data_IF_775275368400
#
_entry.id   IF_775275368400
#
_cell.length_a   1.000
_cell.length_b   1.000
_cell.length_c   1.000
_cell.angle_alpha   90.00
_cell.angle_beta   90.00
_cell.angle_gamma   90.00
#
_symmetry.space_group_name_H-M   'P 1'
#
loop_
_entity.id
_entity.type
_entity.pdbx_description
1 polymer ?
#
# COMPACT_ATOMS: atom_id res chain seq x y z
N UNK A 1 -15.24 26.47 11.68
CA UNK A 1 -16.05 25.80 12.00
C UNK A 1 -16.53 26.23 13.37
N UNK A 2 -15.72 26.69 13.92
CA UNK A 2 -16.61 27.04 16.05
C UNK A 2 -17.21 28.47 15.37
N UNK A 3 -16.77 29.31 14.69
CA UNK A 3 -17.42 30.83 14.79
C UNK A 3 -18.29 30.79 14.15
N UNK A 4 -18.90 30.10 13.08
CA UNK A 4 -20.18 29.98 12.47
C UNK A 4 -21.23 28.97 13.29
N UNK A 5 -20.66 28.18 14.29
CA UNK A 5 -21.41 27.23 15.03
C UNK A 5 -22.10 28.30 16.09
N UNK A 6 -21.39 29.27 16.59
CA UNK A 6 -21.61 29.82 17.55
C UNK A 6 -22.49 31.03 16.85
N UNK A 7 -22.47 31.43 16.02
CA UNK A 7 -23.05 32.47 15.10
C UNK A 7 -24.23 31.61 14.62
N UNK A 8 -24.26 30.69 14.34
CA UNK A 8 -25.52 30.14 13.90
C UNK A 8 -26.75 29.97 15.81
N UNK A 9 -26.05 29.54 16.21
CA UNK A 9 -26.55 29.12 17.85
C UNK A 9 -27.50 30.91 18.28
N UNK A 10 -26.33 31.77 18.56
CA UNK A 10 -26.71 32.64 18.81
C UNK A 10 -28.20 33.47 18.00
N UNK A 11 -27.70 33.74 17.10
CA UNK A 11 -28.89 34.00 15.78
C UNK A 11 -29.90 33.41 15.83
N UNK A 12 -30.05 32.09 16.10
CA UNK A 12 -31.55 31.39 16.73
C UNK A 12 -31.81 31.95 17.81
N UNK A 13 -31.11 32.07 19.27
CA UNK A 13 -31.73 32.37 20.00
C UNK A 13 -32.19 34.22 20.06
N UNK A 14 -31.14 35.03 19.66
CA UNK A 14 -31.65 36.05 19.36
C UNK A 14 -33.24 36.61 18.55
N UNK A 15 -33.37 35.53 17.50
CA UNK A 15 -34.83 35.49 16.77
C UNK A 15 -36.10 35.11 17.69
N UNK A 16 -35.86 34.61 18.60
CA UNK A 16 -36.96 34.14 19.67
C UNK A 16 -37.51 35.76 20.44
N UNK A 17 -38.94 35.77 20.48
CA UNK A 17 -38.68 37.13 21.24
C UNK A 17 -38.52 37.17 22.67
N UNK A 18 -38.29 38.55 23.21
CA UNK A 18 -38.15 38.44 24.79
C UNK A 18 -38.40 38.17 25.76
N UNK A 19 -40.08 38.04 25.31
CA UNK A 19 -41.04 37.67 26.63
C UNK A 19 -41.45 36.09 26.29
N UNK A 20 -40.52 35.16 25.54
CA UNK A 20 -40.87 33.85 25.62
C UNK A 20 -39.02 33.02 26.42
N UNK A 21 -38.05 33.68 26.41
CA UNK A 21 -36.86 33.97 26.75
C UNK A 21 -36.88 34.11 28.06
N UNK A 22 -37.98 34.72 28.95
CA UNK A 22 -38.27 34.61 30.85
C UNK A 22 -39.09 33.77 30.82
N UNK A 23 -39.71 33.28 29.90
CA UNK A 23 -40.82 32.00 30.21
C UNK A 23 -39.61 30.70 30.64
N UNK A 24 -40.17 30.48 31.49
CA UNK A 24 -39.36 28.86 31.88
C UNK A 24 -39.59 28.02 31.18
N UNK A 25 -38.96 26.94 30.39
CA UNK A 25 -39.12 26.12 29.67
C UNK A 25 -40.19 25.34 29.89
N UNK A 26 -41.62 24.85 29.24
CA UNK A 26 -42.71 23.90 29.55
C UNK A 26 -42.06 22.95 29.38
N UNK A 27 -42.20 21.83 30.53
CA UNK A 27 -41.93 20.46 30.80
C UNK A 27 -42.21 19.73 29.05
N UNK A 28 -41.09 19.25 28.47
CA UNK A 28 -41.83 18.34 27.35
C UNK A 28 -42.51 17.03 27.70
N UNK A 29 -44.05 17.17 26.81
CA UNK A 29 -44.50 16.13 27.09
C UNK A 29 -44.18 15.13 26.63
N UNK A 30 -44.01 13.79 27.34
CA UNK A 30 -43.61 12.43 27.18
C UNK A 30 -44.45 12.09 25.88
N UNK A 31 -43.02 12.16 24.72
CA UNK A 31 -43.62 10.96 23.77
C UNK A 31 -44.08 9.77 24.03
N UNK A 32 -44.82 8.76 23.18
CA UNK A 32 -44.68 7.06 23.37
C UNK A 32 -43.25 6.57 22.82
N UNK A 33 -42.64 6.22 23.39
CA UNK A 33 -41.51 5.32 23.31
C UNK A 33 -41.57 4.48 21.79
N UNK A 34 -40.44 4.35 21.23
CA UNK A 34 -40.53 2.67 20.00
C UNK A 34 -40.85 2.14 20.73
N UNK A 35 -39.87 1.33 21.65
CA UNK A 35 -39.80 0.57 22.49
C UNK A 35 -40.80 -0.28 23.55
N UNK A 36 -42.07 0.83 23.19
CA UNK A 36 -43.48 0.46 24.37
C UNK A 36 -43.93 0.01 23.10
N UNK A 37 -44.13 -0.03 21.92
CA UNK A 37 -44.49 -0.83 20.75
C UNK A 37 -44.64 -2.52 20.33
N UNK A 38 -43.20 -2.73 21.39
CA UNK A 38 -43.14 -3.92 20.99
C UNK A 38 -43.55 -4.64 22.60
N UNK A 39 -44.64 -5.35 22.52
CA UNK A 39 -44.93 -5.61 24.01
C UNK A 39 -44.40 -6.29 24.84
N UNK A 40 -43.62 -7.69 23.81
CA UNK A 40 -42.53 -8.32 24.03
C UNK A 40 -41.43 -8.24 25.38
N UNK A 41 -40.49 -7.19 24.62
CA UNK A 41 -39.34 -6.86 25.37
C UNK A 41 -40.04 -5.63 26.48
N UNK A 42 -40.88 -5.13 26.54
CA UNK A 42 -41.83 -3.76 27.54
C UNK A 42 -42.02 -4.67 28.56
N UNK A 43 -42.26 -5.58 28.35
CA UNK A 43 -43.37 -6.39 29.33
C UNK A 43 -42.46 -7.11 31.01
N UNK A 44 -41.01 -7.48 30.11
CA UNK A 44 -40.10 -8.00 30.88
C UNK A 44 -38.95 -7.09 31.39
N UNK A 45 -38.72 -5.43 30.92
CA UNK A 45 -38.45 -4.80 31.33
C UNK A 45 -38.87 -4.31 32.92
N UNK A 46 -37.81 -4.17 34.27
CA UNK A 46 -38.18 -3.66 35.09
C UNK A 46 -38.13 -2.04 35.30
N UNK A 47 -39.25 -1.47 36.36
CA UNK A 47 -39.61 -0.32 36.33
C UNK A 47 -38.22 0.88 35.95
N UNK A 48 -37.28 0.87 36.65
CA UNK A 48 -36.10 0.93 36.51
C UNK A 48 -35.39 1.80 34.94
N UNK A 49 -35.23 0.09 34.26
CA UNK A 49 -35.41 0.55 32.73
C UNK A 49 -36.18 0.83 31.85
N UNK A 50 -37.85 1.06 32.20
CA UNK A 50 -38.43 1.97 31.84
C UNK A 50 -38.28 3.03 32.06
N UNK A 51 -38.19 3.70 33.02
CA UNK A 51 -37.64 4.76 33.45
C UNK A 51 -36.32 5.82 32.66
N UNK A 52 -35.47 5.02 32.32
CA UNK A 52 -34.44 5.11 31.89
C UNK A 52 -34.45 5.22 30.70
N UNK A 53 -35.23 4.31 29.49
CA UNK A 53 -35.76 4.60 28.01
C UNK A 53 -36.19 5.46 27.78
N UNK A 54 -37.28 6.01 28.96
CA UNK A 54 -37.97 7.18 28.44
C UNK A 54 -37.17 8.44 28.59
N UNK A 55 -36.34 8.23 29.88
CA UNK A 55 -35.65 9.39 29.71
C UNK A 55 -34.21 9.81 28.80
N UNK A 56 -34.06 8.84 28.49
CA UNK A 56 -32.99 8.85 27.12
C UNK A 56 -33.70 9.58 25.97
N UNK A 57 -34.65 8.88 25.39
CA UNK A 57 -35.53 9.24 24.41
C UNK A 57 -36.25 10.91 24.49
N UNK A 58 -36.41 11.30 26.06
CA UNK A 58 -36.42 12.23 26.27
C UNK A 58 -35.62 13.84 26.23
N UNK A 59 -34.41 13.34 26.29
CA UNK A 59 -33.01 14.34 26.50
C UNK A 59 -32.48 13.45 25.01
N UNK A 60 -32.67 12.78 23.69
CA UNK A 60 -31.98 12.34 22.96
C UNK A 60 -30.82 13.17 22.30
N UNK A 61 -30.94 14.46 22.33
CA UNK A 61 -29.63 15.30 21.71
C UNK A 61 -28.68 15.21 22.89
N UNK A 62 -29.17 15.39 24.34
CA UNK A 62 -27.77 15.28 25.22
C UNK A 62 -26.83 13.37 24.55
N UNK A 63 -28.41 12.98 24.76
CA UNK A 63 -27.58 10.96 24.77
C UNK A 63 -26.57 11.24 23.30
N UNK A 64 -27.17 11.61 22.16
CA UNK A 64 -26.71 11.60 20.85
C UNK A 64 -25.32 12.42 21.22
N UNK A 65 -25.11 13.73 21.75
CA UNK A 65 -23.93 14.33 21.93
C UNK A 65 -23.01 13.62 22.96
N UNK A 66 -23.35 13.33 23.51
CA UNK A 66 -22.13 12.17 24.70
C UNK A 66 -22.14 10.92 23.88
N UNK A 67 -22.85 10.05 23.63
CA UNK A 67 -22.05 8.70 22.75
C UNK A 67 -21.22 9.33 21.31
N UNK A 68 -21.75 9.95 20.66
CA UNK A 68 -21.22 10.63 19.28
C UNK A 68 -19.78 11.67 19.69
N UNK A 69 -19.61 12.16 21.47
CA UNK A 69 -18.55 12.61 21.55
C UNK A 69 -17.52 11.66 22.26
N UNK A 70 -18.13 10.12 22.85
CA UNK A 70 -17.02 9.84 23.26
C UNK A 70 -16.88 8.39 22.13
N UNK A 71 -17.57 8.43 21.60
CA UNK A 71 -17.29 6.93 20.33
C UNK A 71 -16.57 7.99 19.22
N UNK A 72 -16.74 9.17 19.03
CA UNK A 72 -15.83 9.77 17.93
C UNK A 72 -13.91 10.03 18.24
N UNK A 73 -14.67 10.36 19.61
CA UNK A 73 -13.15 10.20 20.46
C UNK A 73 -12.07 8.90 20.33
N UNK A 74 -13.14 7.85 20.41
CA UNK A 74 -12.46 6.45 20.93
C UNK A 74 -12.09 5.77 19.49
N UNK A 75 -13.36 6.43 18.23
CA UNK A 75 -12.84 6.22 16.82
C UNK A 75 -11.85 6.66 16.42
N UNK A 76 -11.50 7.70 16.27
CA UNK A 76 -9.97 8.49 16.13
C UNK A 76 -8.98 7.83 17.06
N UNK A 77 -8.38 7.47 18.35
CA UNK A 77 -7.81 6.82 18.53
C UNK A 77 -7.79 5.45 17.69
N UNK A 78 -8.53 5.08 17.52
CA UNK A 78 -8.47 3.40 16.84
C UNK A 78 -8.28 3.58 15.77
N UNK A 79 -8.75 4.73 14.96
CA UNK A 79 -8.24 4.77 13.68
C UNK A 79 -7.14 5.12 13.68
N UNK A 80 -6.04 5.98 14.51
CA UNK A 80 -4.39 6.20 14.73
C UNK A 80 -3.91 5.20 15.08
N UNK A 81 -4.62 4.39 15.82
CA UNK A 81 -3.52 3.11 15.70
C UNK A 81 -3.28 2.50 15.18
N UNK A 82 -4.40 2.04 14.53
CA UNK A 82 -5.00 0.87 13.25
C UNK A 82 -3.90 1.23 12.26
N UNK A 83 -4.09 2.70 11.76
CA UNK A 83 -2.85 2.96 10.56
C UNK A 83 -1.40 3.03 11.09
N UNK A 84 -1.59 3.15 12.44
CA UNK A 84 0.26 3.04 12.75
C UNK A 84 0.39 1.79 12.23
N UNK A 85 -0.23 1.00 13.19
CA UNK A 85 0.01 -0.78 12.91
C UNK A 85 -0.18 -0.88 11.58
N UNK A 86 -0.78 -0.74 10.49
CA UNK A 86 -0.63 -1.28 9.10
C UNK A 86 0.10 -0.48 8.61
N UNK A 87 0.71 0.82 8.38
CA UNK A 87 2.21 1.21 8.42
C UNK A 87 2.68 0.62 8.74
N UNK A 88 3.17 0.31 10.19
CA UNK A 88 4.60 -0.66 10.38
C UNK A 88 4.51 -2.08 10.05
N UNK A 89 3.29 -2.75 9.63
CA UNK A 89 3.95 -4.22 8.96
C UNK A 89 4.09 -4.15 7.63
N UNK A 90 4.36 -3.10 6.68
CA UNK A 90 4.31 -3.30 5.36
C UNK A 90 5.36 -2.95 4.91
N UNK A 91 6.44 -2.65 5.99
CA UNK A 91 8.07 -2.75 5.96
C UNK A 91 8.29 -4.13 6.52
N UNK A 92 8.08 -4.97 7.16
CA UNK A 92 8.69 -6.13 7.72
C UNK A 92 8.30 -6.90 6.64
N UNK A 93 6.64 -7.39 6.00
CA UNK A 93 5.89 -7.76 4.65
C UNK A 93 7.04 -7.88 3.54
N UNK A 94 7.08 -6.03 3.14
CA UNK A 94 8.14 -5.80 2.06
C UNK A 94 9.54 -6.40 1.95
N UNK A 95 10.32 -6.17 3.14
CA UNK A 95 11.48 -6.37 2.95
C UNK A 95 11.91 -7.42 3.68
N UNK A 96 11.33 -7.82 4.16
CA UNK A 96 11.86 -9.36 5.15
C UNK A 96 10.91 -10.94 4.16
N UNK A 97 10.47 -10.25 3.51
CA UNK A 97 9.21 -11.37 2.94
C UNK A 97 8.93 -11.26 1.08
N UNK A 98 9.41 -10.31 0.90
CA UNK A 98 9.32 -10.29 -0.73
C UNK A 98 10.17 -9.83 -1.48
N UNK A 99 10.87 -8.02 -1.22
CA UNK A 99 12.57 -7.77 -1.32
C UNK A 99 13.01 -8.08 -0.25
N UNK A 100 14.13 -9.12 -0.43
CA UNK A 100 15.25 -9.63 -0.16
C UNK A 100 16.62 -9.10 -0.03
N UNK A 101 16.56 -8.52 -0.76
CA UNK A 101 18.21 -7.27 -1.12
C UNK A 101 18.08 -6.98 0.21
N UNK A 102 19.47 -5.82 0.16
CA UNK A 102 19.74 -5.36 1.28
C UNK A 102 19.70 -3.78 0.30
N UNK A 103 20.42 -3.74 -0.50
CA UNK A 103 20.52 -2.91 -1.62
C UNK A 103 20.71 -3.22 -3.09
N UNK A 104 20.40 -2.19 -3.71
CA UNK A 104 21.06 -2.35 -5.38
C UNK A 104 21.54 -1.35 -5.64
N UNK A 105 22.00 -1.54 -6.77
CA UNK A 105 23.17 -0.42 -7.30
C UNK A 105 22.66 -0.56 -8.65
N UNK A 106 22.39 0.86 -8.99
CA UNK A 106 21.80 1.12 -10.60
C UNK A 106 23.32 1.73 -11.42
N UNK A 107 23.63 1.12 -12.24
CA UNK A 107 24.62 1.48 -13.01
C UNK A 107 24.30 2.67 -14.45
N UNK A 108 24.90 3.84 -14.64
CA UNK A 108 25.04 4.74 -15.28
C UNK A 108 24.36 4.13 -16.93
N UNK A 109 23.47 4.80 -17.53
CA UNK A 109 23.45 4.80 -19.20
C UNK A 109 24.01 3.87 -20.24
N UNK A 110 25.31 5.09 -19.98
CA UNK A 110 26.84 5.32 -20.98
C UNK A 110 27.76 4.47 -20.08
N UNK A 111 27.29 3.26 -18.98
CA UNK A 111 28.56 2.41 -18.25
C UNK A 111 29.50 1.74 -19.13
N UNK A 112 30.69 1.47 -19.38
CA UNK A 112 31.71 0.96 -20.43
C UNK A 112 31.24 -0.60 -19.42
N UNK A 113 32.27 -1.56 -20.12
CA UNK A 113 32.34 -2.77 -19.91
C UNK A 113 33.46 -2.96 -18.55
N UNK A 114 34.35 -2.18 -18.83
CA UNK A 114 35.42 -1.65 -17.38
C UNK A 114 35.08 -1.50 -16.63
N UNK A 115 34.18 -0.09 -16.39
CA UNK A 115 33.29 0.29 -15.42
C UNK A 115 32.57 -1.07 -14.62
N UNK A 116 31.86 -1.37 -15.61
CA UNK A 116 30.67 -2.45 -14.85
C UNK A 116 31.33 -3.75 -13.79
N UNK A 117 32.42 -4.41 -14.83
CA UNK A 117 33.54 -5.26 -13.85
C UNK A 117 34.18 -4.63 -12.77
N UNK A 118 34.50 -3.75 -12.82
CA UNK A 118 34.81 -2.64 -11.32
C UNK A 118 33.60 -2.79 -10.87
N UNK A 119 32.71 -2.25 -10.97
CA UNK A 119 31.62 -2.20 -9.79
C UNK A 119 31.04 -3.93 -9.08
N UNK A 120 31.34 -4.49 -10.03
CA UNK A 120 30.85 -6.27 -9.90
C UNK A 120 32.15 -6.58 -8.98
N UNK A 121 33.26 -6.34 -9.16
CA UNK A 121 34.04 -6.49 -8.28
C UNK A 121 34.68 -6.26 -7.10
N UNK A 122 34.26 -5.14 -7.04
CA UNK A 122 34.15 -4.38 -5.71
C UNK A 122 32.98 -5.22 -5.21
N UNK A 123 31.79 -5.18 -5.36
CA UNK A 123 30.45 -6.08 -4.76
C UNK A 123 31.00 -7.59 -4.38
N UNK A 124 31.99 -8.26 -5.18
CA UNK A 124 32.55 -9.70 -5.26
C UNK A 124 33.46 -9.41 -3.87
N UNK A 125 34.22 -8.28 -3.73
CA UNK A 125 35.46 -8.56 -2.84
C UNK A 125 35.36 -8.36 -1.73
N UNK A 126 34.01 -7.53 -1.55
CA UNK A 126 33.61 -6.84 -0.13
C UNK A 126 33.25 -8.05 0.72
N UNK A 127 33.86 -8.37 1.64
CA UNK A 127 33.70 -9.63 2.98
C UNK A 127 31.80 -9.21 3.18
N UNK A 128 31.28 -8.29 3.53
CA UNK A 128 30.02 -8.35 3.75
C UNK A 128 29.01 -8.44 2.90
N UNK A 129 29.25 -8.55 1.53
CA UNK A 129 28.38 -9.16 0.64
C UNK A 129 28.09 -10.74 0.47
N UNK A 130 27.00 -11.22 0.73
CA UNK A 130 27.33 -12.75 0.66
C UNK A 130 26.51 -13.10 -0.53
N UNK A 131 25.61 -12.47 -1.68
CA UNK A 131 25.04 -12.93 -3.09
C UNK A 131 24.83 -11.84 -3.93
N UNK A 132 25.43 -11.86 -4.63
CA UNK A 132 24.80 -10.82 -6.00
C UNK A 132 23.70 -11.29 -6.85
N UNK A 133 23.10 -10.09 -7.55
CA UNK A 133 22.04 -10.87 -9.15
C UNK A 133 22.19 -9.31 -9.87
N UNK A 134 22.65 -9.95 -11.13
CA UNK A 134 22.20 -8.74 -12.42
C UNK A 134 20.88 -8.77 -12.99
N UNK A 135 20.29 -7.66 -12.87
CA UNK A 135 18.59 -7.38 -13.08
C UNK A 135 18.79 -5.92 -14.66
N UNK A 136 17.67 -6.19 -15.55
CA UNK A 136 17.31 -4.92 -16.14
C UNK A 136 16.43 -4.55 -15.05
N UNK A 137 16.35 -3.14 -14.71
CA UNK A 137 15.44 -2.77 -14.16
C UNK A 137 15.04 -1.03 -14.40
N UNK A 138 14.05 -1.07 -15.45
CA UNK A 138 13.75 0.05 -15.48
C UNK A 138 12.12 0.51 -15.67
N UNK A 139 12.09 2.10 -15.15
CA UNK A 139 10.41 2.03 -15.60
C UNK A 139 9.55 2.39 -16.95
N UNK A 140 8.99 1.73 -16.63
CA UNK A 140 7.85 1.73 -17.89
C UNK A 140 6.45 1.88 -17.82
N UNK A 141 5.55 2.29 -18.81
CA UNK A 141 4.71 2.30 -19.28
C UNK A 141 3.65 1.29 -19.20
N UNK A 142 2.62 0.52 -18.41
CA UNK A 142 1.79 -0.60 -18.70
C UNK A 142 0.51 0.65 -19.24
N UNK A 143 -0.59 -0.17 -20.03
CA UNK A 143 -1.57 0.05 -20.36
C UNK A 143 -2.62 -1.25 -20.49
N UNK A 144 -4.29 -1.04 -20.35
CA UNK A 144 -5.18 -2.32 -20.38
C UNK A 144 -6.15 -1.34 -20.98
N UNK A 145 -6.50 -1.02 -22.12
CA UNK A 145 -8.19 -0.30 -22.37
C UNK A 145 -7.44 1.09 -22.51
N UNK A 146 -8.23 2.07 -21.30
CA UNK A 146 -8.23 3.26 -20.90
C UNK A 146 -7.00 3.32 -19.93
N UNK A 147 -7.34 2.37 -19.12
CA UNK A 147 -6.26 2.70 -17.81
C UNK A 147 -4.37 2.30 -18.14
N UNK A 148 -4.16 3.70 -17.43
CA UNK A 148 -2.42 2.97 -17.37
C UNK A 148 -1.84 3.74 -16.07
N UNK A 149 -0.81 2.60 -16.42
CA UNK A 149 0.28 2.99 -14.62
C UNK A 149 1.40 2.84 -14.90
N UNK A 150 2.35 3.11 -14.40
CA UNK A 150 4.00 3.46 -14.34
C UNK A 150 4.68 2.12 -13.38
N UNK A 151 5.23 0.94 -13.91
CA UNK A 151 5.91 0.09 -13.20
C UNK A 151 7.10 -0.16 -13.36
N UNK A 152 7.62 -0.49 -12.68
CA UNK A 152 8.99 -1.22 -12.58
C UNK A 152 9.21 -2.41 -13.57
N UNK A 153 9.96 -2.13 -14.36
CA UNK A 153 10.32 -3.67 -14.93
C UNK A 153 11.08 -4.35 -14.61
N UNK A 154 11.51 -5.75 -14.31
CA UNK A 154 12.66 -6.09 -13.70
C UNK A 154 12.68 -7.64 -14.31
N UNK A 155 13.73 -7.68 -14.96
CA UNK A 155 14.07 -8.36 -15.87
C UNK A 155 15.62 -9.39 -15.11
N UNK A 156 15.53 -10.44 -14.24
CA UNK A 156 16.87 -11.28 -13.96
C UNK A 156 17.67 -11.89 -15.31
N UNK A 157 19.06 -11.73 -15.18
CA UNK A 157 19.78 -12.28 -15.73
C UNK A 157 19.75 -13.55 -15.58
N UNK A 158 19.83 -13.71 -14.23
CA UNK A 158 19.65 -15.58 -13.35
C UNK A 158 18.20 -15.78 -12.85
N UNK A 159 17.66 -16.37 -12.74
CA UNK A 159 16.38 -16.67 -12.36
C UNK A 159 16.05 -16.95 -11.47
N UNK A 160 17.42 -18.23 -11.26
CA UNK A 160 17.51 -18.93 -9.67
C UNK A 160 18.61 -18.04 -8.90
N UNK A 161 18.75 -17.16 -9.36
CA UNK A 161 20.19 -16.32 -8.13
C UNK A 161 18.94 -15.12 -7.93
N UNK A 162 17.95 -14.92 -8.80
CA UNK A 162 17.11 -13.51 -8.42
C UNK A 162 15.85 -14.09 -7.25
N UNK A 163 15.72 -15.57 -7.38
CA UNK A 163 14.41 -15.51 -6.39
C UNK A 163 15.16 -16.17 -4.86
N UNK A 164 16.92 -15.58 -4.59
CA UNK A 164 17.08 -15.49 -3.40
C UNK A 164 16.88 -13.60 -3.04
N UNK A 165 16.89 -13.37 -4.14
CA UNK A 165 16.04 -11.49 -3.50
C UNK A 165 14.48 -10.91 -4.13
N UNK A 166 14.17 -12.02 -4.79
CA UNK A 166 12.79 -11.11 -4.78
C UNK A 166 11.84 -12.67 -4.80
N UNK A 167 10.70 -12.82 -4.01
CA UNK A 167 9.95 -13.96 -3.73
C UNK A 167 8.27 -13.10 -4.34
N UNK A 168 8.39 -13.57 -6.02
CA UNK A 168 6.80 -14.11 -6.21
C UNK A 168 6.02 -14.78 -5.76
N UNK A 169 4.75 -14.47 -4.81
CA UNK A 169 3.97 -15.24 -3.78
C UNK A 169 2.62 -14.37 -4.34
N UNK A 170 1.72 -15.74 -4.17
CA UNK A 170 0.18 -15.34 -3.78
C UNK A 170 0.01 -14.41 -2.37
N UNK A 171 -0.50 -13.54 -2.23
CA UNK A 171 -1.22 -12.52 -1.55
C UNK A 171 -1.81 -14.03 0.00
N UNK A 172 -2.85 -14.72 -0.37
CA UNK A 172 -3.76 -15.60 0.19
C UNK A 172 -3.07 -17.05 0.10
N UNK A 173 -2.94 -17.44 -0.74
CA UNK A 173 -2.10 -19.00 -0.73
C UNK A 173 -1.09 -18.94 0.11
N UNK A 174 0.27 -17.78 -0.40
CA UNK A 174 1.48 -17.95 -0.25
C UNK A 174 2.16 -19.11 -1.25
N UNK A 175 1.53 -19.46 -2.22
CA UNK A 175 1.79 -20.09 -3.21
C UNK A 175 3.04 -19.18 -4.14
N UNK A 176 4.69 -20.01 -4.11
CA UNK A 176 5.48 -19.35 -5.21
C UNK A 176 5.37 -19.58 -5.87
N UNK A 177 5.00 -18.09 -7.42
CA UNK A 177 5.08 -18.58 -8.51
C UNK A 177 6.56 -18.46 -8.47
N UNK A 178 6.95 -19.40 -9.93
CA UNK A 178 8.33 -19.01 -10.58
C UNK A 178 8.36 -18.28 -11.94
N UNK A 179 9.60 -17.47 -12.26
CA UNK A 179 9.45 -16.74 -13.48
C UNK A 179 9.57 -17.95 -14.78
N UNK A 180 8.78 -18.09 -15.60
CA UNK A 180 8.84 -18.85 -16.60
C UNK A 180 8.79 -18.16 -17.53
N UNK A 181 8.61 -18.81 -19.08
CA UNK A 181 8.69 -18.16 -20.65
C UNK A 181 7.26 -18.14 -21.04
N UNK A 182 6.48 -18.25 -20.10
CA UNK A 182 5.16 -18.66 -20.52
C UNK A 182 4.57 -17.33 -20.74
N UNK A 183 5.10 -16.11 -20.11
CA UNK A 183 4.62 -14.81 -19.64
C UNK A 183 5.44 -14.06 -18.16
N UNK A 184 4.30 -12.96 -18.29
CA UNK A 184 4.96 -11.73 -16.61
C UNK A 184 4.56 -12.02 -15.61
N UNK A 185 4.80 -11.64 -14.68
CA UNK A 185 4.06 -11.63 -13.30
C UNK A 185 4.53 -10.11 -13.06
N UNK A 186 2.57 -9.78 -12.28
CA UNK A 186 2.60 -8.77 -12.28
C UNK A 186 1.97 -8.19 -10.81
N UNK A 187 2.60 -6.97 -10.01
CA UNK A 187 1.85 -7.42 -8.85
C UNK A 187 0.60 -6.42 -8.50
N UNK A 188 0.08 -7.24 -7.61
CA UNK A 188 -1.71 -6.97 -7.17
C UNK A 188 -2.48 -5.83 -7.69
N UNK A 189 -1.84 -5.06 -6.78
CA UNK A 189 -2.16 -3.52 -6.74
C UNK A 189 -1.96 -2.60 -8.67
N UNK A 190 -1.40 -2.87 -8.95
CA UNK A 190 -0.94 -2.89 -10.65
C UNK A 190 -2.26 -3.51 -11.28
N UNK A 191 -2.28 -4.91 -10.87
CA UNK A 191 -3.48 -5.56 -11.97
C UNK A 191 -4.27 -5.05 -11.90
N UNK A 192 -4.62 -4.95 -10.29
CA UNK A 192 -6.05 -4.16 -9.92
C UNK A 192 -6.07 -2.48 -10.10
N UNK A 193 -5.23 -1.95 -10.55
CA UNK A 193 -5.50 -0.76 -11.00
C UNK A 193 -6.20 -0.52 -12.58
N UNK A 194 -5.42 -1.55 -13.43
CA UNK A 194 -5.57 -1.27 -14.65
C UNK A 194 -7.16 -2.68 -15.28
N UNK A 195 -7.07 -3.29 -13.77
CA UNK A 195 -8.34 -4.40 -14.50
C UNK A 195 -8.04 -5.39 -14.94
N UNK A 196 -7.18 -6.40 -15.12
CA UNK A 196 -6.57 -7.05 -15.67
C UNK A 196 -6.05 -8.71 -14.75
N UNK A 197 -6.63 -9.63 -15.30
CA UNK A 197 -6.34 -10.70 -14.42
C UNK A 197 -5.27 -11.74 -15.21
N UNK A 198 -5.06 -12.93 -14.25
CA UNK A 198 -4.33 -14.05 -14.64
C UNK A 198 -4.76 -14.23 -16.45
N UNK A 199 -4.02 -14.44 -17.49
CA UNK A 199 -4.15 -15.00 -18.50
C UNK A 199 -4.37 -13.65 -19.49
N UNK A 200 -4.62 -12.68 -18.59
CA UNK A 200 -4.98 -10.90 -20.29
C UNK A 200 -3.68 -10.67 -20.50
N UNK A 201 -3.89 -10.52 -21.33
CA UNK A 201 -2.71 -9.54 -22.51
C UNK A 201 -2.38 -7.91 -21.65
N UNK A 202 -1.17 -7.66 -21.60
CA UNK A 202 -0.86 -6.38 -21.39
C UNK A 202 -0.17 -5.41 -22.30
N UNK A 203 -0.63 -4.53 -22.43
CA UNK A 203 0.48 -3.35 -23.41
C UNK A 203 1.26 -2.79 -22.90
N UNK A 204 2.16 -2.69 -23.10
CA UNK A 204 3.69 -1.92 -22.70
C UNK A 204 3.80 -0.97 -23.75
N UNK A 205 4.17 0.36 -22.79
CA UNK A 205 4.08 1.50 -24.41
C UNK A 205 5.55 1.83 -24.34
N UNK A 206 6.19 1.96 -25.73
CA UNK A 206 7.76 1.59 -25.52
C UNK A 206 7.60 3.18 -26.18
N UNK A 207 8.91 3.84 -26.87
CA UNK A 207 9.54 4.75 -27.64
C UNK A 207 8.93 4.21 -29.05
N UNK A 208 9.32 2.87 -28.94
CA UNK A 208 9.26 2.12 -30.57
C UNK A 208 7.60 1.39 -31.01
N UNK A 209 6.85 2.16 -29.87
CA UNK A 209 4.92 1.44 -30.30
C UNK A 209 4.87 0.91 -29.06
N UNK A 210 3.71 -0.05 -29.56
CA UNK A 210 3.33 -0.59 -28.11
C UNK A 210 3.38 -2.23 -28.63
N UNK A 211 3.95 -3.12 -27.42
CA UNK A 211 4.38 -4.55 -26.98
C UNK A 211 3.46 -5.22 -25.89
N UNK A 212 3.36 -6.30 -26.55
CA UNK A 212 2.14 -7.08 -25.65
C UNK A 212 2.62 -8.07 -24.71
N UNK A 213 2.56 -8.51 -23.83
CA UNK A 213 2.90 -9.49 -22.94
C UNK A 213 2.25 -10.22 -22.25
N UNK A 214 2.01 -11.17 -22.23
CA UNK A 214 0.88 -12.12 -21.33
C UNK A 214 0.97 -12.40 -20.15
N UNK A 215 0.00 -12.01 -19.05
CA UNK A 215 0.16 -12.00 -17.68
C UNK A 215 0.01 -13.86 -16.96
N UNK A 216 1.37 -14.04 -17.18
CA UNK A 216 1.16 -15.51 -16.04
C UNK A 216 0.80 -16.10 -15.06
N UNK A 217 1.28 -14.77 -13.80
CA UNK A 217 0.77 -14.47 -12.50
C UNK A 217 0.57 -13.52 -12.23
N UNK A 218 -0.06 -12.93 -10.77
CA UNK A 218 -0.38 -11.90 -10.06
C UNK A 218 0.28 -12.32 -8.73
N UNK A 219 1.20 -11.53 -8.34
CA UNK A 219 1.93 -11.73 -7.02
C UNK A 219 1.91 -10.41 -5.86
N UNK A 220 1.87 -11.09 -4.53
CA UNK A 220 1.69 -9.96 -3.29
C UNK A 220 2.94 -9.02 -3.43
N UNK A 221 2.75 -7.55 -3.74
CA UNK A 221 3.73 -6.51 -3.31
C UNK A 221 3.02 -5.14 -2.64
N UNK A 222 3.29 -4.70 -1.39
CA UNK A 222 2.74 -3.31 -0.87
C UNK A 222 3.78 -2.27 -1.50
N UNK A 223 5.18 -2.45 -1.34
CA UNK A 223 5.73 -0.80 -2.01
C UNK A 223 6.06 -1.10 -3.98
N UNK A 224 5.78 -0.08 -4.58
CA UNK A 224 5.90 -0.30 -5.70
C UNK A 224 5.24 -0.77 -6.63
N UNK A 225 5.17 -0.55 -8.16
CA UNK A 225 4.26 -1.28 -9.02
C UNK A 225 5.88 -2.24 -10.07
N UNK A 226 5.45 -3.56 -9.81
CA UNK A 226 6.64 -4.28 -10.59
C UNK A 226 6.23 -5.21 -11.64
N UNK A 227 6.56 -5.38 -12.82
CA UNK A 227 6.19 -6.12 -14.28
C UNK A 227 7.61 -7.25 -14.44
N UNK A 228 7.64 -8.55 -13.60
CA UNK A 228 8.59 -9.42 -13.41
C UNK A 228 8.80 -10.25 -14.61
N UNK A 229 9.77 -10.26 -15.81
CA UNK A 229 9.84 -11.53 -16.39
C UNK A 229 10.89 -12.12 -17.05
N UNK A 230 11.26 -13.32 -17.51
CA UNK A 230 12.36 -13.82 -17.84
C UNK A 230 13.32 -12.97 -18.65
N UNK A 231 14.58 -12.96 -19.07
CA UNK A 231 14.99 -13.48 -20.43
C UNK A 231 14.50 -13.38 -21.99
N UNK A 232 14.11 -14.69 -21.91
CA UNK A 232 13.57 -14.69 -22.98
C UNK A 232 12.45 -14.47 -23.14
N UNK A 233 11.20 -13.93 -22.07
CA UNK A 233 9.73 -12.95 -22.50
C UNK A 233 9.84 -12.05 -22.58
N UNK A 234 11.25 -11.30 -22.37
CA UNK A 234 11.64 -9.97 -22.74
C UNK A 234 12.68 -10.13 -24.39
N UNK A 235 13.07 -10.80 -24.95
CA UNK A 235 13.90 -11.11 -26.34
C UNK A 235 12.44 -11.02 -27.11
N UNK A 236 11.51 -12.33 -26.57
CA UNK A 236 10.42 -12.15 -27.17
C UNK A 236 9.51 -11.08 -27.63
N UNK A 237 9.55 -10.52 -26.47
CA UNK A 237 8.43 -8.98 -26.71
C UNK A 237 9.37 -7.83 -27.13
N UNK A 238 10.48 -7.46 -26.68
CA UNK A 238 10.88 -6.20 -27.22
C UNK A 238 11.76 -6.09 -28.57
N UNK A 239 12.01 -7.61 -28.84
CA UNK A 239 13.20 -8.08 -29.94
C UNK A 239 14.37 -7.72 -29.96
N UNK A 240 14.92 -7.38 -28.44
CA UNK A 240 16.56 -7.42 -28.16
C UNK A 240 16.66 -7.82 -26.89
N UNK A 241 18.11 -8.30 -26.32
CA UNK A 241 18.27 -8.59 -25.40
C UNK A 241 18.41 -7.61 -24.16
N UNK A 242 17.92 -8.14 -23.13
CA UNK A 242 17.88 -6.95 -21.86
C UNK A 242 19.71 -6.53 -21.50
N UNK A 243 19.65 -5.21 -21.44
CA UNK A 243 20.29 -4.40 -21.46
C UNK A 243 20.22 -4.26 -19.64
N UNK A 244 21.51 -5.87 -19.01
CA UNK A 244 21.08 -5.22 -17.60
C UNK A 244 21.78 -4.03 -16.86
N UNK A 245 20.99 -3.34 -16.15
CA UNK A 245 21.54 -1.70 -15.54
C UNK A 245 21.62 -2.28 -13.79
N UNK A 246 21.41 -2.82 -13.35
CA UNK A 246 20.95 -2.92 -11.77
C UNK A 246 21.78 -4.61 -11.44
N UNK A 247 22.37 -4.32 -10.30
CA UNK A 247 22.22 -5.16 -9.34
C UNK A 247 22.29 -5.15 -7.88
N UNK A 248 21.67 -6.40 -7.58
CA UNK A 248 21.19 -6.44 -6.26
C UNK A 248 22.07 -6.86 -5.15
N UNK A 249 22.18 -6.72 -4.47
CA UNK A 249 23.43 -7.56 -3.25
C UNK A 249 22.45 -7.54 -1.81
N UNK A 250 23.00 -8.46 -1.27
CA UNK A 250 22.22 -8.96 -0.03
C UNK A 250 23.60 -8.75 0.89
N UNK A 251 23.63 -8.43 2.36
CA UNK A 251 25.03 -8.69 3.23
C UNK A 251 24.63 -9.91 3.72
N UNK A 252 25.78 -10.14 4.96
CA UNK A 252 25.81 -11.45 5.24
C UNK A 252 24.63 -11.11 6.64
N UNK A 253 25.31 -9.94 7.69
CA UNK A 253 24.00 -9.65 8.97
C UNK A 253 22.92 -9.18 8.13
N UNK A 254 22.95 -9.09 7.15
CA UNK A 254 21.40 -7.43 7.09
C UNK A 254 20.99 -6.92 7.58
N UNK A 255 22.19 -6.33 7.70
CA UNK A 255 22.09 -4.91 8.92
C UNK A 255 22.06 -3.65 8.03
N UNK A 256 21.29 -2.58 8.38
CA UNK A 256 21.42 -1.42 7.79
C UNK A 256 22.78 -0.65 7.62
N UNK A 257 23.88 -0.68 8.98
CA UNK A 257 25.01 -0.37 8.63
C UNK A 257 25.88 -1.12 7.58
N UNK A 258 26.21 -2.03 7.50
CA UNK A 258 26.53 -2.86 6.09
C UNK A 258 26.26 -2.68 5.21
N UNK A 259 24.57 -2.43 4.74
CA UNK A 259 24.61 -2.23 3.72
C UNK A 259 24.70 -0.79 2.84
N UNK A 260 24.73 0.34 3.79
CA UNK A 260 25.10 1.81 3.73
C UNK A 260 26.78 1.90 3.42
N UNK A 261 27.37 0.92 4.22
CA UNK A 261 28.90 0.87 4.02
C UNK A 261 29.19 0.00 2.57
N UNK A 262 28.75 -0.89 2.17
CA UNK A 262 28.44 -1.41 0.93
C UNK A 262 28.10 -0.22 -0.29
N UNK A 263 27.35 0.32 0.04
CA UNK A 263 26.79 1.12 -0.57
C UNK A 263 27.58 2.25 -0.86
N UNK A 264 28.14 2.73 0.20
CA UNK A 264 29.22 3.94 0.60
C UNK A 264 30.62 3.59 -0.47
N UNK A 265 30.24 2.59 -0.31
CA UNK A 265 31.95 1.92 -1.28
C UNK A 265 31.80 2.17 -2.90
N UNK A 266 30.47 0.92 -3.57
CA UNK A 266 30.12 0.85 -4.48
C UNK A 266 29.68 2.42 -5.38
N UNK A 267 29.05 3.05 -4.55
CA UNK A 267 29.37 4.66 -5.06
C UNK A 267 30.22 5.70 -5.47
N UNK A 268 31.54 5.02 -5.09
CA UNK A 268 32.67 5.68 -5.35
C UNK A 268 33.48 5.06 -6.71
N UNK A 269 33.00 3.96 -7.04
CA UNK A 269 32.97 3.52 -8.56
C UNK A 269 32.48 4.38 -9.96
N UNK A 270 33.15 4.87 -10.80
CA UNK A 270 32.63 5.07 -12.27
C UNK A 270 31.32 5.53 -12.42
N UNK A 271 31.47 4.11 -12.35
CA UNK A 271 30.04 3.36 -13.33
C UNK A 271 28.95 3.38 -12.38
N UNK A 272 29.11 3.59 -11.68
CA UNK A 272 27.17 3.51 -10.33
C UNK A 272 26.95 5.18 -10.67
N UNK A 273 25.35 5.33 -10.71
CA UNK A 273 24.22 6.15 -10.73
C UNK A 273 23.71 6.39 -9.40
N UNK A 274 23.38 5.46 -8.79
CA UNK A 274 22.42 5.45 -7.38
C UNK A 274 22.59 3.72 -6.86
#
# INVERSE_FOLDING_TARGET
CTVIATLFSCMKELREQAAELMRPPTPKQGKRVFLERVPFIWKNLNFTWKSTVRNLVRYKKRFFMTVFGIGGCMGMMLFGFGLKDSISAIVPLQYEQIQLYDGDVILKEDVTEEERIEVQKELDTDKKVSVTAENLLKNIEISSGESSQEVYLDVPKDVEAFKKFVVTRDRKTKEIYSLDDKGAILTEKAAKLLGVSVGDNLTINTDDGEKTVLISAICENYMGHYLYMTSEVYEKTFGEAPAYNSIYYRTQDRTTEEAKDVGENVMKCDGTLS
#
